data_IF_083152348669
#
_entry.id   IF_083152348669
#
_cell.length_a   1.000
_cell.length_b   1.000
_cell.length_c   1.000
_cell.angle_alpha   90.00
_cell.angle_beta   90.00
_cell.angle_gamma   90.00
#
_symmetry.space_group_name_H-M   'P 1'
#
loop_
_entity.id
_entity.type
_entity.pdbx_description
1 polymer ?
#
# COMPACT_ATOMS: atom_id res chain seq x y z
N UNK A 1 -11.30 8.21 30.82
CA UNK A 1 -12.23 6.94 30.51
C UNK A 1 -11.37 5.96 29.94
N UNK A 2 -12.08 4.69 29.81
CA UNK A 2 -10.95 3.39 29.08
C UNK A 2 -11.46 3.34 27.70
N UNK A 3 -10.43 3.50 27.04
CA UNK A 3 -10.46 3.04 25.57
C UNK A 3 -9.64 1.74 25.28
N UNK A 4 -10.22 0.98 24.34
CA UNK A 4 -9.62 -0.49 23.91
C UNK A 4 -9.32 -0.65 22.50
N UNK A 5 -8.40 -1.62 21.98
CA UNK A 5 -8.50 -1.98 20.62
C UNK A 5 -8.42 -3.61 20.93
N UNK A 6 -8.17 -4.20 19.50
CA UNK A 6 -8.03 -5.26 19.26
C UNK A 6 -7.22 -5.41 17.88
N UNK A 7 -5.93 -6.25 17.87
CA UNK A 7 -5.08 -6.26 16.77
C UNK A 7 -4.42 -7.61 17.01
N UNK A 8 -3.90 -8.28 15.45
CA UNK A 8 -3.23 -8.82 15.56
C UNK A 8 -2.30 -8.78 15.18
N UNK A 9 -0.89 -9.47 15.32
CA UNK A 9 0.46 -9.20 14.70
C UNK A 9 1.05 -9.58 14.01
N UNK A 10 0.88 -10.49 12.34
CA UNK A 10 1.68 -10.93 11.60
C UNK A 10 2.90 -10.40 11.31
N UNK A 11 4.35 -11.39 11.05
CA UNK A 11 5.18 -10.99 10.68
C UNK A 11 5.69 -9.15 11.05
N UNK A 12 5.12 -8.83 12.38
CA UNK A 12 5.30 -7.63 12.29
C UNK A 12 4.44 -6.28 12.03
N UNK A 13 3.55 -6.83 11.11
CA UNK A 13 2.47 -6.18 10.88
C UNK A 13 1.75 -5.62 11.41
N UNK A 14 0.46 -5.07 11.85
CA UNK A 14 -0.61 -4.89 12.44
C UNK A 14 -1.72 -4.64 12.06
N UNK A 15 -2.43 -5.29 12.15
CA UNK A 15 -3.95 -5.50 11.69
C UNK A 15 -4.80 -5.37 13.05
N UNK A 16 -6.24 -3.97 12.40
CA UNK A 16 -7.02 -3.68 13.32
C UNK A 16 -7.78 -5.41 13.15
N UNK A 17 -8.73 -5.83 14.03
CA UNK A 17 -9.84 -6.65 13.97
C UNK A 17 -10.55 -5.92 13.94
N UNK A 18 -11.98 -6.32 13.27
CA UNK A 18 -13.09 -6.36 13.52
C UNK A 18 -13.94 -7.18 15.20
N UNK A 19 -14.66 -6.37 15.56
CA UNK A 19 -15.08 -6.25 17.36
C UNK A 19 -16.11 -7.62 16.74
N UNK A 20 -16.30 -8.19 17.52
CA UNK A 20 -17.42 -9.34 17.59
C UNK A 20 -18.76 -8.89 18.35
N UNK A 21 -19.64 -9.26 17.65
CA UNK A 21 -21.11 -8.69 18.67
C UNK A 21 -20.99 -9.12 19.99
N UNK A 22 -20.35 -10.27 20.89
CA UNK A 22 -20.05 -10.31 22.07
C UNK A 22 -18.80 -9.43 22.39
N UNK A 23 -18.21 -9.27 22.11
CA UNK A 23 -17.07 -8.07 22.33
C UNK A 23 -17.47 -6.71 22.35
N UNK A 24 -18.38 -6.60 21.53
CA UNK A 24 -19.33 -4.76 21.43
C UNK A 24 -19.96 -5.04 22.64
N UNK A 25 -21.05 -6.05 22.94
CA UNK A 25 -21.59 -6.31 23.95
C UNK A 25 -21.00 -6.11 25.49
N UNK A 26 -19.70 -6.53 25.56
CA UNK A 26 -18.70 -6.47 27.06
C UNK A 26 -18.90 -5.08 27.21
N UNK A 27 -18.08 -4.44 25.83
CA UNK A 27 -17.69 -3.13 25.61
C UNK A 27 -18.38 -2.05 26.53
N UNK A 28 -19.75 -2.26 25.77
CA UNK A 28 -20.76 -1.02 26.38
C UNK A 28 -22.04 -1.61 27.85
N UNK A 29 -21.54 -2.83 28.00
CA UNK A 29 -21.65 -3.34 29.61
C UNK A 29 -20.73 -2.66 30.54
N UNK A 30 -19.51 -2.53 30.17
CA UNK A 30 -18.27 -1.98 31.15
C UNK A 30 -18.31 -0.51 30.59
N UNK A 31 -19.04 0.27 29.55
CA UNK A 31 -18.56 1.31 29.15
C UNK A 31 -17.23 1.90 28.75
N UNK A 32 -16.63 0.26 28.10
CA UNK A 32 -15.57 0.86 27.48
C UNK A 32 -16.08 1.74 25.89
N UNK A 33 -14.58 2.34 25.72
CA UNK A 33 -14.58 2.63 24.24
C UNK A 33 -13.80 1.74 23.56
N UNK A 34 -14.72 1.21 22.58
CA UNK A 34 -13.87 0.06 21.58
C UNK A 34 -13.03 1.47 21.01
N UNK A 35 -12.18 1.42 20.18
CA UNK A 35 -11.24 1.87 19.23
C UNK A 35 -10.94 1.00 17.71
N UNK A 36 -10.84 1.83 17.23
CA UNK A 36 -10.65 1.22 15.41
C UNK A 36 -10.05 2.40 14.58
N UNK A 37 -8.59 1.72 14.83
CA UNK A 37 -7.45 2.79 14.28
C UNK A 37 -7.21 2.36 12.77
N UNK A 38 -6.68 3.01 11.67
CA UNK A 38 -6.10 2.22 10.32
C UNK A 38 -4.83 2.95 10.49
N UNK A 39 -4.21 1.78 10.87
CA UNK A 39 -2.66 1.48 10.86
C UNK A 39 -1.70 1.60 9.36
N UNK A 40 -2.46 1.75 8.33
CA UNK A 40 -2.08 1.84 6.79
C UNK A 40 -2.00 3.25 6.72
N UNK A 41 -2.70 4.01 7.54
CA UNK A 41 -3.01 5.88 7.01
C UNK A 41 -2.93 6.94 7.76
N UNK A 42 -2.94 6.17 9.07
CA UNK A 42 -2.54 7.15 10.14
C UNK A 42 -1.29 7.04 10.71
N UNK A 43 -0.41 8.21 10.85
CA UNK A 43 1.08 8.27 11.85
C UNK A 43 1.27 7.81 13.27
N UNK A 44 1.79 7.80 13.78
CA UNK A 44 2.56 8.11 14.82
C UNK A 44 2.10 8.95 15.50
N UNK A 45 2.17 10.17 14.94
CA UNK A 45 1.39 11.51 15.45
C UNK A 45 0.24 11.96 15.04
N UNK A 46 -0.33 11.30 14.45
CA UNK A 46 -1.47 11.21 14.50
C UNK A 46 -2.33 10.08 16.02
N UNK A 47 -1.51 9.37 15.88
CA UNK A 47 -2.10 8.28 17.52
C UNK A 47 -2.25 9.19 18.85
N UNK A 48 -1.11 10.05 18.94
CA UNK A 48 -0.99 10.74 19.95
C UNK A 48 -1.81 11.44 20.41
N UNK A 49 -1.85 12.53 18.70
CA UNK A 49 -3.08 13.50 18.81
C UNK A 49 -4.54 12.72 19.26
N UNK A 50 -4.77 11.58 18.38
CA UNK A 50 -6.35 11.26 18.97
C UNK A 50 -6.21 10.73 20.23
N UNK A 51 -5.30 10.42 20.93
CA UNK A 51 -5.83 9.48 22.08
C UNK A 51 -5.45 10.86 22.84
N UNK A 52 -4.95 11.84 22.94
CA UNK A 52 -5.01 13.22 23.40
C UNK A 52 -6.43 13.34 23.21
N UNK A 53 -7.07 13.59 22.44
CA UNK A 53 -8.40 13.94 21.81
C UNK A 53 -9.33 13.36 22.89
N UNK A 54 -9.09 11.99 22.40
CA UNK A 54 -9.91 10.95 23.55
C UNK A 54 -10.22 10.93 24.89
N UNK A 55 -8.94 11.68 25.34
CA UNK A 55 -9.17 12.25 26.67
C UNK A 55 -9.08 10.44 27.46
N UNK A 56 -8.09 9.67 27.12
CA UNK A 56 -8.15 8.28 27.39
C UNK A 56 -7.26 8.58 29.21
N UNK A 57 -7.91 7.68 29.93
CA UNK A 57 -7.12 7.50 31.30
C UNK A 57 -5.76 5.80 31.35
N UNK A 58 -6.76 5.16 30.89
CA UNK A 58 -6.23 3.91 30.05
C UNK A 58 -6.46 3.35 29.36
N UNK A 59 -5.99 2.52 28.01
CA UNK A 59 -6.03 2.57 27.26
C UNK A 59 -5.64 0.82 27.27
N UNK A 60 -5.80 -0.19 26.61
CA UNK A 60 -5.82 -1.62 26.57
C UNK A 60 -5.89 -2.11 25.25
N UNK A 61 -4.31 -2.74 24.65
CA UNK A 61 -4.20 -3.73 23.87
C UNK A 61 -4.76 -4.61 24.06
N UNK A 62 -5.59 -5.44 22.86
CA UNK A 62 -5.43 -7.02 22.67
C UNK A 62 -5.09 -7.54 22.04
N UNK A 63 -3.82 -8.31 21.80
CA UNK A 63 -3.34 -8.79 20.76
C UNK A 63 -3.11 -10.35 20.81
N UNK A 64 -3.19 -10.38 19.05
CA UNK A 64 -3.42 -12.16 18.58
C UNK A 64 -1.66 -11.78 17.90
N UNK A 65 -1.67 -13.12 18.21
CA UNK A 65 0.08 -12.85 17.40
C UNK A 65 1.41 -13.06 18.34
N UNK A 66 2.66 -12.66 17.74
CA UNK A 66 4.29 -12.44 18.57
C UNK A 66 3.92 -11.30 19.63
N UNK A 67 3.81 -10.30 19.05
CA UNK A 67 3.52 -8.99 20.36
C UNK A 67 4.82 -8.42 20.53
N UNK A 68 6.08 -8.55 19.43
CA UNK A 68 7.55 -8.03 20.02
C UNK A 68 6.91 -6.23 19.32
N UNK A 69 6.18 -6.05 17.84
CA UNK A 69 6.28 -5.03 17.42
C UNK A 69 5.19 -4.14 18.20
N UNK A 70 4.22 -4.77 18.63
CA UNK A 70 2.65 -4.46 19.45
C UNK A 70 3.50 -3.99 21.06
N UNK A 71 4.56 -5.00 21.61
CA UNK A 71 5.25 -4.07 22.81
C UNK A 71 5.95 -2.78 22.66
N UNK A 72 6.82 -2.78 21.54
CA UNK A 72 7.70 -1.39 21.29
C UNK A 72 6.66 -0.61 21.14
N UNK A 73 5.33 -0.37 20.65
CA UNK A 73 3.93 0.51 20.27
C UNK A 73 3.90 0.80 21.45
N UNK A 74 3.31 0.05 22.40
CA UNK A 74 2.69 0.04 23.83
C UNK A 74 4.11 1.08 24.50
N UNK A 75 5.41 0.71 24.81
CA UNK A 75 6.48 1.47 25.32
C UNK A 75 6.60 2.54 24.40
N UNK A 76 6.49 2.82 23.43
CA UNK A 76 6.73 4.20 22.57
C UNK A 76 5.57 5.01 23.39
N UNK A 77 4.09 4.37 23.24
CA UNK A 77 3.26 5.20 23.91
C UNK A 77 3.29 5.94 25.42
N UNK A 78 3.63 4.72 25.68
CA UNK A 78 3.39 4.90 27.45
C UNK A 78 4.88 6.22 27.77
N UNK A 79 5.83 6.18 26.86
CA UNK A 79 6.84 7.42 27.06
C UNK A 79 6.53 8.93 26.70
N UNK A 80 6.05 8.93 25.56
CA UNK A 80 5.37 9.98 25.10
C UNK A 80 3.75 11.08 25.55
N UNK A 81 2.56 9.69 26.02
CA UNK A 81 2.01 10.43 26.97
C UNK A 81 1.57 9.56 28.21
N UNK A 82 2.36 10.27 29.48
CA UNK A 82 2.30 10.50 30.88
C UNK A 82 1.39 10.31 31.47
N UNK A 83 0.22 10.79 30.81
CA UNK A 83 -0.91 10.74 31.82
C UNK A 83 -2.27 10.03 31.21
N UNK A 84 -1.86 8.46 30.19
CA UNK A 84 -2.68 7.41 29.83
C UNK A 84 -1.51 6.20 30.33
N UNK A 85 -2.45 5.71 31.13
CA UNK A 85 -1.66 4.18 31.68
C UNK A 85 -2.55 2.97 30.31
N UNK A 86 -1.03 2.82 29.62
CA UNK A 86 -1.34 1.79 28.86
C UNK A 86 -1.44 0.40 28.80
N UNK A 87 -2.01 -0.88 28.49
CA UNK A 87 -2.38 -1.89 29.11
C UNK A 87 -2.03 -3.09 27.32
N UNK A 88 -1.50 -3.98 27.86
CA UNK A 88 -1.24 -5.45 26.91
C UNK A 88 -1.51 -6.03 27.56
N UNK A 89 -2.48 -6.88 26.43
CA UNK A 89 -2.50 -9.00 26.84
C UNK A 89 -3.10 -9.38 25.97
N UNK A 90 -2.53 -10.53 25.57
CA UNK A 90 -2.44 -11.78 24.56
C UNK A 90 -4.09 -11.98 24.71
N UNK A 91 -4.74 -12.56 23.45
CA UNK A 91 -5.81 -13.36 23.11
C UNK A 91 -6.13 -14.43 24.49
N UNK A 92 -5.07 -14.96 25.26
CA UNK A 92 -5.28 -15.56 26.55
C UNK A 92 -5.74 -15.21 27.72
N UNK A 93 -6.09 -13.66 27.72
CA UNK A 93 -5.97 -12.92 29.34
C UNK A 93 -4.35 -13.07 29.95
N UNK A 94 -3.37 -13.15 29.32
CA UNK A 94 -2.08 -12.75 29.86
C UNK A 94 -1.54 -11.83 29.83
N UNK A 95 -1.80 -10.69 30.89
CA UNK A 95 -0.75 -9.78 30.86
C UNK A 95 0.79 -9.80 30.09
N UNK A 96 0.87 -8.91 29.11
CA UNK A 96 2.12 -8.61 28.35
C UNK A 96 2.57 -7.50 28.65
N UNK A 97 2.15 -6.20 29.13
CA UNK A 97 2.38 -4.88 29.43
C UNK A 97 1.17 -4.03 30.39
N UNK A 98 1.68 -3.40 31.73
CA UNK A 98 0.55 -2.75 32.31
C UNK A 98 0.32 -3.41 33.66
N UNK A 99 -0.66 -3.04 33.99
CA UNK A 99 -1.21 -3.56 35.55
C UNK A 99 -1.86 -5.15 35.63
N UNK A 100 -1.07 -5.92 35.97
CA UNK A 100 -2.15 -7.43 36.46
C UNK A 100 -3.62 -7.04 36.36
N UNK A 101 -4.09 -6.14 37.40
CA UNK A 101 -5.17 -6.15 38.12
C UNK A 101 -5.81 -5.18 37.72
N UNK A 102 -5.35 -4.78 36.40
CA UNK A 102 -6.29 -3.44 35.42
C UNK A 102 -7.98 -4.56 35.12
N UNK A 103 -7.92 -5.83 34.51
CA UNK A 103 -9.57 -6.75 34.33
C UNK A 103 -9.90 -7.16 35.78
N UNK A 104 -8.94 -7.20 36.60
CA UNK A 104 -9.44 -8.48 37.93
C UNK A 104 -10.79 -8.67 38.04
N UNK A 105 -11.17 -9.51 37.51
CA UNK A 105 -13.09 -10.55 37.96
C UNK A 105 -13.79 -9.61 36.54
N UNK A 106 -12.79 -9.49 35.61
CA UNK A 106 -13.62 -8.89 34.31
C UNK A 106 -13.44 -9.91 33.00
N UNK A 107 -14.29 -11.01 32.43
CA UNK A 107 -13.36 -11.75 31.40
C UNK A 107 -13.91 -10.88 30.12
N UNK A 108 -12.76 -11.29 29.44
CA UNK A 108 -12.87 -10.51 27.72
C UNK A 108 -13.20 -11.83 27.07
N UNK A 109 -14.53 -11.25 26.02
CA UNK A 109 -14.37 -12.60 24.78
C UNK A 109 -13.53 -12.80 24.59
N UNK A 110 -12.79 -13.39 23.89
CA UNK A 110 -12.08 -13.71 23.16
C UNK A 110 -12.43 -14.74 22.25
N UNK A 111 -12.75 -14.53 20.64
CA UNK A 111 -12.64 -15.35 19.61
C UNK A 111 -11.89 -16.27 19.25
N UNK A 112 -11.70 -17.53 18.86
CA UNK A 112 -10.58 -18.38 17.94
C UNK A 112 -10.08 -17.89 17.23
N UNK A 113 -8.78 -18.02 16.68
CA UNK A 113 -7.72 -18.06 15.68
C UNK A 113 -8.55 -17.74 14.50
N UNK A 114 -8.22 -16.63 13.52
CA UNK A 114 -8.74 -16.52 12.55
C UNK A 114 -7.48 -17.42 11.70
N UNK A 115 -7.77 -17.80 10.51
CA UNK A 115 -6.87 -18.48 9.75
C UNK A 115 -6.13 -17.39 9.62
N UNK A 116 -4.73 -17.60 9.73
CA UNK A 116 -3.31 -17.01 9.26
C UNK A 116 -3.27 -16.97 7.40
N UNK A 117 -3.97 -16.23 6.90
CA UNK A 117 -3.75 -15.99 5.45
C UNK A 117 -1.92 -15.48 5.39
N UNK A 118 -1.18 -16.11 5.59
CA UNK A 118 0.79 -15.24 5.34
C UNK A 118 0.43 -14.91 3.79
N UNK A 119 1.65 -14.35 3.58
CA UNK A 119 2.80 -13.14 3.83
C UNK A 119 2.78 -12.91 2.38
N UNK A 120 2.53 -11.44 1.97
CA UNK A 120 2.71 -10.89 0.62
C UNK A 120 3.05 -9.29 0.81
N UNK A 121 2.68 -8.98 2.12
CA UNK A 121 2.99 -7.06 2.61
C UNK A 121 4.07 -6.54 2.28
N UNK A 122 5.42 -7.32 3.17
CA UNK A 122 6.52 -7.17 2.73
C UNK A 122 6.97 -6.60 1.48
N UNK A 123 6.56 -7.50 0.63
CA UNK A 123 6.96 -7.61 -0.56
C UNK A 123 6.75 -6.59 -1.29
N UNK A 124 5.22 -6.36 -1.41
CA UNK A 124 4.26 -4.96 -1.84
C UNK A 124 4.84 -3.83 -1.40
N UNK A 125 4.88 -3.89 0.39
CA UNK A 125 5.85 -2.66 0.74
C UNK A 125 7.14 -2.13 0.00
N UNK A 126 8.31 -3.41 -0.08
CA UNK A 126 9.38 -3.20 -0.88
C UNK A 126 9.06 -2.59 -3.05
N UNK A 127 8.14 -3.13 -2.85
CA UNK A 127 7.71 -2.90 -4.13
C UNK A 127 7.49 -1.45 -4.46
N UNK A 128 6.51 -0.59 -3.52
CA UNK A 128 5.94 0.39 -3.52
C UNK A 128 7.21 1.26 -2.86
N UNK A 129 8.37 0.66 -2.12
CA UNK A 129 9.41 1.84 -1.84
C UNK A 129 10.07 1.90 -2.84
N UNK A 130 10.54 0.83 -3.73
CA UNK A 130 11.10 0.99 -4.75
C UNK A 130 10.63 1.54 -6.29
N UNK A 131 9.69 1.45 -6.30
CA UNK A 131 8.59 1.65 -7.65
C UNK A 131 7.95 2.97 -7.67
N UNK A 132 7.53 3.61 -6.40
CA UNK A 132 7.08 4.81 -5.07
C UNK A 132 5.84 4.32 -5.80
N UNK A 133 4.84 3.72 -6.53
CA UNK A 133 3.54 3.32 -6.92
C UNK A 133 2.99 2.85 -5.15
N UNK A 134 1.86 3.56 -4.70
CA UNK A 134 0.99 3.07 -3.33
C UNK A 134 -0.02 3.05 -3.91
N UNK A 135 -1.36 2.03 -4.16
CA UNK A 135 -2.53 1.67 -4.05
C UNK A 135 -3.53 2.31 -3.43
N UNK A 136 -3.15 2.33 -2.11
CA UNK A 136 -4.24 3.43 -1.38
C UNK A 136 -3.64 5.11 -0.82
N UNK A 137 -2.93 5.28 -1.92
CA UNK A 137 -2.00 6.84 -1.56
C UNK A 137 -3.50 8.02 -1.62
N UNK A 138 -4.32 7.71 -1.89
CA UNK A 138 -5.25 8.47 -2.43
C UNK A 138 -6.36 9.23 -1.62
N UNK A 139 -6.28 8.85 -0.30
CA UNK A 139 -7.07 9.31 0.69
C UNK A 139 -6.91 10.35 1.71
N UNK A 140 -5.40 10.95 1.92
CA UNK A 140 -4.87 11.93 2.93
C UNK A 140 -3.89 12.81 2.10
N UNK A 141 -4.24 14.19 2.51
CA UNK A 141 -3.46 15.35 2.08
C UNK A 141 -3.07 15.81 3.61
N UNK A 142 -1.63 16.65 3.71
CA UNK A 142 -0.79 16.16 3.09
C UNK A 142 -0.19 14.70 3.53
N UNK A 143 0.19 13.81 2.44
CA UNK A 143 0.61 11.89 2.24
C UNK A 143 1.37 12.14 3.43
N UNK A 144 1.22 11.41 4.68
CA UNK A 144 2.30 10.59 5.27
C UNK A 144 3.57 9.29 4.60
N UNK A 145 4.55 9.84 5.56
CA UNK A 145 5.71 8.98 5.19
C UNK A 145 5.83 7.65 4.89
N UNK A 146 5.88 6.56 3.92
CA UNK A 146 5.35 5.21 4.57
C UNK A 146 6.85 4.52 4.54
N UNK A 147 7.79 4.01 3.53
CA UNK A 147 9.12 3.73 3.60
C UNK A 147 10.09 4.40 3.58
N UNK A 148 11.32 4.29 4.32
CA UNK A 148 12.58 4.49 4.34
C UNK A 148 13.35 3.17 4.14
N UNK A 149 14.22 3.78 2.86
CA UNK A 149 15.36 2.57 2.44
C UNK A 149 16.43 3.49 3.04
N UNK A 150 17.20 2.71 4.05
CA UNK A 150 19.21 3.04 4.24
C UNK A 150 20.28 2.13 3.54
N UNK A 151 20.88 2.59 2.80
CA UNK A 151 22.11 1.67 2.41
C UNK A 151 22.95 0.97 3.57
N UNK A 152 22.85 1.11 4.63
CA UNK A 152 23.29 0.19 5.86
C UNK A 152 22.72 0.98 7.00
N UNK A 153 23.33 -0.05 8.05
CA UNK A 153 23.12 0.45 9.49
C UNK A 153 24.14 1.53 10.23
N UNK A 154 25.00 1.60 9.76
CA UNK A 154 25.73 3.35 10.41
C UNK A 154 25.46 4.32 9.88
N UNK A 155 23.85 4.42 9.17
CA UNK A 155 23.09 6.05 8.70
C UNK A 155 21.96 6.24 10.01
N UNK A 156 21.49 4.61 10.49
CA UNK A 156 20.18 4.89 11.09
C UNK A 156 20.57 5.75 12.47
N UNK A 157 21.64 5.99 12.95
CA UNK A 157 22.04 6.65 13.89
C UNK A 157 22.05 8.94 13.83
N UNK A 158 21.98 8.90 12.40
CA UNK A 158 21.63 10.16 11.65
C UNK A 158 20.56 10.17 11.55
N UNK A 159 19.21 9.12 11.71
CA UNK A 159 17.81 9.68 11.71
C UNK A 159 17.12 10.51 12.64
N UNK A 160 17.29 11.24 12.44
CA UNK A 160 16.14 12.63 12.78
C UNK A 160 14.97 11.57 13.50
N UNK A 161 14.51 11.23 15.04
CA UNK A 161 13.55 10.41 15.69
C UNK A 161 12.08 11.27 15.47
N UNK A 162 12.15 12.55 15.27
CA UNK A 162 10.66 12.92 14.71
C UNK A 162 10.10 12.77 13.35
N UNK A 163 11.32 12.27 12.76
CA UNK A 163 10.96 11.59 11.14
C UNK A 163 9.73 10.13 11.36
N UNK A 164 10.11 9.80 12.33
CA UNK A 164 8.82 8.53 12.96
C UNK A 164 8.11 9.01 13.29
N UNK A 165 7.33 9.90 13.89
CA UNK A 165 6.38 10.48 14.34
C UNK A 165 5.47 11.09 13.24
N UNK A 166 6.44 10.94 12.06
CA UNK A 166 4.84 11.57 10.29
C UNK A 166 5.14 9.77 9.90
N UNK A 167 5.69 9.10 9.88
CA UNK A 167 5.63 7.44 9.65
C UNK A 167 4.35 6.79 9.78
N UNK A 168 3.55 6.92 8.56
CA UNK A 168 2.20 5.40 8.89
C UNK A 168 2.46 4.32 10.05
N UNK A 169 1.67 4.07 10.92
CA UNK A 169 2.15 2.59 11.80
C UNK A 169 2.41 1.90 10.97
N UNK A 170 2.10 1.16 9.93
CA UNK A 170 2.95 0.00 9.28
C UNK A 170 3.71 0.54 8.25
N UNK A 171 4.23 1.34 8.76
CA UNK A 171 5.62 1.75 7.38
C UNK A 171 6.85 0.73 8.01
N UNK A 172 7.62 0.82 6.83
CA UNK A 172 8.78 0.06 6.92
C UNK A 172 10.11 0.99 6.99
N UNK A 173 11.08 0.76 7.26
CA UNK A 173 12.59 0.81 7.67
C UNK A 173 13.04 -0.45 6.51
N UNK A 174 13.36 -0.12 5.37
CA UNK A 174 14.25 -1.42 4.70
C UNK A 174 15.67 -1.06 5.19
N UNK A 175 16.28 -2.06 5.82
CA UNK A 175 18.22 -1.68 5.58
C UNK A 175 18.82 -2.81 4.20
N UNK A 176 19.17 -2.19 3.22
CA UNK A 176 20.59 -3.13 2.31
C UNK A 176 21.41 -4.01 2.62
N UNK A 177 21.76 -4.03 4.00
CA UNK A 177 22.37 -4.93 4.28
C UNK A 177 21.67 -6.41 5.12
N UNK A 178 22.42 -7.47 5.33
CA UNK A 178 21.90 -8.84 6.08
C UNK A 178 21.79 -8.20 7.25
N UNK A 179 21.01 -8.58 7.84
CA UNK A 179 20.70 -8.76 9.33
C UNK A 179 22.17 -9.11 10.12
N UNK A 180 22.04 -7.68 11.12
CA UNK A 180 23.38 -7.62 11.91
C UNK A 180 22.61 -6.89 13.32
N UNK A 181 23.12 -7.78 14.56
CA UNK A 181 22.19 -7.62 15.43
C UNK A 181 23.50 -6.28 15.68
N UNK A 182 23.79 -5.28 15.73
CA UNK A 182 24.82 -4.30 16.16
C UNK A 182 23.99 -2.81 16.50
N UNK A 183 25.30 -2.20 17.09
CA UNK A 183 24.14 -1.76 18.27
C UNK A 183 23.02 -0.19 17.54
N UNK A 184 23.41 0.47 16.01
CA UNK A 184 22.50 1.13 15.79
C UNK A 184 21.25 0.69 15.52
N UNK A 185 20.75 -1.06 15.10
CA UNK A 185 19.80 -1.02 14.99
C UNK A 185 18.95 -1.34 16.05
N UNK A 186 20.08 -1.97 17.35
CA UNK A 186 19.08 -2.36 18.86
C UNK A 186 18.97 -0.32 19.26
N UNK A 187 20.00 0.15 18.96
CA UNK A 187 19.14 1.66 19.47
C UNK A 187 18.08 2.04 18.79
N UNK A 188 17.84 1.97 17.73
CA UNK A 188 16.40 2.54 16.57
C UNK A 188 15.54 1.66 16.99
N UNK A 189 15.16 0.41 17.58
CA UNK A 189 14.23 -0.43 18.21
C UNK A 189 13.78 -0.39 19.26
N UNK A 190 14.85 0.48 20.29
CA UNK A 190 14.39 0.67 21.27
C UNK A 190 13.49 1.92 21.78
N UNK A 191 13.96 2.87 20.58
CA UNK A 191 12.90 4.14 20.73
C UNK A 191 11.90 4.55 19.38
N UNK A 192 11.86 3.24 18.80
CA UNK A 192 10.42 3.29 17.77
C UNK A 192 9.89 2.41 17.24
N UNK A 193 8.69 2.46 17.21
CA UNK A 193 7.92 1.11 16.95
C UNK A 193 7.84 0.42 15.35
N UNK A 194 8.82 1.08 14.74
CA UNK A 194 8.88 1.08 13.31
C UNK A 194 9.05 -0.55 13.19
N UNK A 195 8.64 -0.89 11.69
CA UNK A 195 8.82 -2.28 10.97
C UNK A 195 9.78 -2.28 10.69
N UNK A 196 11.35 -3.12 10.83
CA UNK A 196 12.48 -3.20 10.44
C UNK A 196 12.97 -4.36 9.61
N UNK A 197 13.07 -4.23 7.98
CA UNK A 197 13.70 -5.17 6.99
C UNK A 197 14.18 -5.18 7.04
N UNK A 198 15.47 -6.36 6.74
CA UNK A 198 16.31 -6.12 5.78
C UNK A 198 17.07 -6.80 4.64
N UNK A 199 17.94 -6.62 4.07
CA UNK A 199 18.20 -7.45 2.55
C UNK A 199 17.69 -8.93 2.27
N UNK A 200 18.09 -9.65 3.68
CA UNK A 200 17.92 -10.78 3.42
C UNK A 200 16.74 -11.65 4.14
N UNK A 201 16.13 -10.40 4.13
CA UNK A 201 14.67 -10.82 4.75
C UNK A 201 13.71 -11.50 3.63
N UNK A 202 13.57 -11.03 2.79
CA UNK A 202 12.93 -11.84 1.45
C UNK A 202 13.78 -13.06 1.24
N UNK A 203 13.25 -14.28 0.16
CA UNK A 203 13.78 -15.22 -0.03
C UNK A 203 14.73 -14.26 -1.67
N UNK A 204 14.65 -13.68 -2.30
CA UNK A 204 15.06 -13.02 -3.58
C UNK A 204 15.86 -11.50 -3.05
N UNK A 205 16.01 -10.99 -3.90
CA UNK A 205 16.21 -9.58 -4.45
C UNK A 205 14.84 -8.81 -5.49
N UNK A 206 14.05 -8.36 -4.89
CA UNK A 206 13.06 -7.39 -4.67
C UNK A 206 14.16 -6.31 -6.10
N UNK A 207 15.02 -5.90 -6.12
CA UNK A 207 15.40 -5.10 -7.38
C UNK A 207 16.05 -5.54 -8.18
N UNK A 208 15.92 -6.82 -8.40
CA UNK A 208 16.52 -7.62 -9.94
C UNK A 208 14.76 -8.04 -11.11
N UNK A 209 13.87 -7.71 -9.58
CA UNK A 209 12.65 -8.18 -10.60
C UNK A 209 12.04 -6.51 -10.94
N UNK A 210 12.62 -5.29 -11.06
CA UNK A 210 12.15 -4.61 -11.65
C UNK A 210 13.34 -3.70 -13.02
N UNK A 211 12.06 -3.39 -13.72
CA UNK A 211 12.90 -2.73 -14.90
C UNK A 211 13.70 -1.68 -14.53
N UNK A 212 14.96 -1.32 -14.99
CA UNK A 212 15.47 -0.03 -15.04
C UNK A 212 15.85 0.42 -16.31
N UNK A 213 14.61 1.31 -16.15
CA UNK A 213 14.00 2.45 -17.86
C UNK A 213 14.59 3.90 -17.67
N UNK A 214 15.04 4.50 -18.64
CA UNK A 214 14.77 6.26 -18.85
C UNK A 214 13.82 6.69 -18.87
N UNK A 215 13.31 7.64 -18.43
CA UNK A 215 12.31 8.65 -18.61
C UNK A 215 12.01 8.81 -20.05
N UNK A 216 12.65 8.87 -21.28
CA UNK A 216 12.74 8.75 -22.31
C UNK A 216 11.96 7.63 -23.16
N UNK A 217 12.34 6.70 -22.47
CA UNK A 217 12.07 4.93 -22.68
C UNK A 217 10.26 4.99 -22.49
N UNK A 218 10.06 5.53 -20.80
CA UNK A 218 8.76 5.60 -20.32
C UNK A 218 7.67 6.68 -21.36
N UNK A 219 8.19 7.37 -21.42
CA UNK A 219 7.59 8.73 -22.43
C UNK A 219 7.23 7.76 -23.83
N UNK A 220 8.13 7.02 -24.33
CA UNK A 220 7.53 6.28 -25.46
C UNK A 220 6.73 5.19 -25.06
N UNK A 221 6.99 4.73 -24.03
CA UNK A 221 5.91 3.50 -23.26
C UNK A 221 4.39 3.84 -23.21
N UNK A 222 4.33 5.14 -22.88
CA UNK A 222 3.03 5.35 -22.73
C UNK A 222 2.48 5.79 -24.10
N UNK A 223 3.27 6.58 -24.85
CA UNK A 223 2.73 6.96 -26.39
C UNK A 223 2.19 5.30 -26.82
N UNK A 224 2.89 4.58 -26.89
CA UNK A 224 2.91 3.12 -27.33
C UNK A 224 1.21 2.59 -26.98
N UNK A 225 1.60 2.42 -25.42
CA UNK A 225 0.30 2.02 -24.70
C UNK A 225 -0.86 2.74 -25.21
N UNK A 226 -0.55 4.25 -25.31
CA UNK A 226 -2.20 5.04 -25.38
C UNK A 226 -2.45 4.85 -27.05
N UNK A 227 -1.66 4.28 -27.93
CA UNK A 227 -1.89 4.19 -29.33
C UNK A 227 -2.12 3.01 -29.76
N UNK A 228 -1.94 1.85 -28.96
CA UNK A 228 -1.49 0.50 -29.77
C UNK A 228 -2.19 -0.24 -28.46
N UNK A 229 -2.52 0.06 -27.67
CA UNK A 229 -3.22 -0.82 -26.64
C UNK A 229 -2.45 -1.53 -25.73
N UNK A 230 -0.82 -1.66 -26.18
CA UNK A 230 -0.14 -2.74 -25.28
C UNK A 230 0.95 -2.07 -24.57
N UNK A 231 1.34 -2.90 -23.65
CA UNK A 231 2.24 -2.79 -22.69
C UNK A 231 3.52 -3.40 -22.65
N UNK A 232 4.40 -2.91 -23.22
CA UNK A 232 5.81 -3.25 -23.33
C UNK A 232 6.45 -3.55 -22.34
N UNK A 233 6.27 -5.15 -21.73
CA UNK A 233 7.36 -5.98 -20.66
C UNK A 233 8.10 -7.15 -21.62
N UNK A 234 9.04 -7.20 -22.35
CA UNK A 234 9.84 -7.98 -22.50
C UNK A 234 10.56 -8.95 -21.46
N UNK A 235 10.95 -8.33 -20.70
CA UNK A 235 11.93 -8.88 -19.21
C UNK A 235 10.56 -9.61 -17.96
N UNK A 236 9.21 -9.40 -18.44
CA UNK A 236 8.26 -9.98 -17.46
C UNK A 236 8.87 -9.55 -16.08
N UNK A 237 9.14 -8.44 -16.11
CA UNK A 237 9.77 -7.77 -14.51
C UNK A 237 8.15 -7.01 -13.79
N UNK A 238 8.53 -7.26 -12.58
CA UNK A 238 6.92 -7.36 -12.02
C UNK A 238 6.57 -5.80 -11.53
N UNK A 239 7.50 -4.71 -11.84
CA UNK A 239 7.69 -3.12 -11.72
C UNK A 239 8.23 -2.56 -12.23
N UNK A 240 8.36 -1.29 -12.30
CA UNK A 240 9.75 -0.05 -13.10
C UNK A 240 10.08 0.53 -11.69
N UNK A 241 11.85 0.61 -11.20
CA UNK A 241 12.17 1.20 -10.37
C UNK A 241 12.27 2.50 -10.47
N UNK A 242 11.46 3.45 -9.50
CA UNK A 242 11.92 4.82 -9.48
C UNK A 242 10.62 5.34 -10.36
N UNK A 243 9.50 3.87 -11.07
CA UNK A 243 8.43 4.50 -11.61
C UNK A 243 7.67 5.97 -11.40
N UNK A 244 7.31 6.01 -10.56
CA UNK A 244 6.36 7.45 -9.49
C UNK A 244 7.34 9.25 -10.00
N UNK A 245 9.01 8.92 -9.59
CA UNK A 245 9.95 9.72 -9.88
C UNK A 245 9.82 9.70 -11.45
N UNK A 246 10.08 9.10 -12.37
CA UNK A 246 10.18 9.09 -13.75
C UNK A 246 9.65 9.74 -14.90
N UNK A 247 7.63 8.83 -13.87
CA UNK A 247 6.68 9.92 -14.85
C UNK A 247 6.31 10.68 -14.28
N UNK A 248 6.73 11.75 -12.75
CA UNK A 248 6.51 12.21 -12.48
C UNK A 248 5.37 12.48 -11.86
N UNK A 249 4.85 11.24 -11.19
CA UNK A 249 3.74 11.41 -10.16
C UNK A 249 4.24 12.42 -9.18
N UNK A 250 3.04 12.98 -8.28
CA UNK A 250 3.50 13.92 -6.97
C UNK A 250 3.24 13.03 -5.48
N UNK A 251 4.11 11.84 -6.00
CA UNK A 251 3.71 10.86 -4.50
C UNK A 251 5.16 10.71 -3.31
N UNK A 252 5.19 11.36 -2.27
CA UNK A 252 5.94 11.76 -1.31
C UNK A 252 5.40 10.47 0.11
N UNK A 253 5.80 9.57 -0.50
CA UNK A 253 6.37 8.17 0.54
C UNK A 253 7.04 7.55 0.65
N UNK A 254 7.83 7.71 0.39
CA UNK A 254 9.30 7.57 0.59
C UNK A 254 10.44 8.27 0.75
N UNK A 255 11.71 7.71 1.30
CA UNK A 255 12.73 8.69 1.47
C UNK A 255 13.81 7.17 1.39
N UNK A 256 15.26 7.85 0.78
CA UNK A 256 15.92 6.77 0.67
C UNK A 256 17.60 7.73 1.16
N UNK A 257 17.89 6.46 2.28
CA UNK A 257 19.06 7.47 2.73
C UNK A 257 20.61 6.54 2.54
N UNK A 258 21.30 7.44 1.90
CA UNK A 258 22.57 7.05 1.35
C UNK A 258 23.68 7.62 2.16
N UNK A 259 24.96 7.25 1.98
CA UNK A 259 26.37 8.07 2.33
C UNK A 259 26.60 9.10 2.59
N UNK A 260 26.32 9.59 0.93
CA UNK A 260 26.13 10.65 0.22
C UNK A 260 25.12 11.70 0.08
N UNK A 261 24.15 11.23 0.98
CA UNK A 261 22.36 12.40 1.26
C UNK A 261 21.46 11.55 1.46
N UNK A 262 20.49 12.33 1.06
CA UNK A 262 18.97 12.10 1.48
C UNK A 262 18.18 12.28 0.49
N UNK A 263 17.97 10.92 -0.55
CA UNK A 263 16.82 11.59 -2.07
C UNK A 263 15.40 10.57 -1.87
N UNK A 264 14.73 11.32 -2.54
CA UNK A 264 13.54 10.76 -2.31
C UNK A 264 12.64 9.83 -3.64
N UNK A 265 14.04 9.16 -4.40
CA UNK A 265 13.96 8.23 -5.43
C UNK A 265 15.60 7.31 -5.45
N UNK A 266 15.27 6.24 -5.83
CA UNK A 266 16.87 5.61 -5.49
C UNK A 266 17.76 5.79 -6.40
N UNK A 267 17.56 6.31 -7.66
CA UNK A 267 17.80 6.58 -8.58
C UNK A 267 18.79 8.11 -8.14
N UNK A 268 18.69 8.53 -7.43
CA UNK A 268 19.46 9.76 -6.82
C UNK A 268 18.89 11.17 -7.88
N UNK A 269 17.65 11.04 -8.34
CA UNK A 269 17.48 12.14 -9.49
C UNK A 269 17.25 13.55 -8.80
N UNK A 270 16.55 13.21 -7.08
CA UNK A 270 16.01 14.53 -6.27
C UNK A 270 16.18 14.32 -5.15
N UNK A 271 17.78 14.50 -4.65
CA UNK A 271 18.09 14.76 -3.27
C UNK A 271 17.77 16.09 -2.55
N UNK A 272 18.19 15.85 -1.57
CA UNK A 272 17.13 17.19 -0.49
C UNK A 272 18.26 17.51 0.55
N UNK A 273 19.39 17.56 0.15
CA UNK A 273 20.71 17.81 0.90
C UNK A 273 20.94 16.84 2.18
N UNK A 274 21.81 17.00 3.15
CA UNK A 274 22.20 16.19 3.73
C UNK A 274 21.58 15.53 5.43
N UNK A 275 22.03 14.55 5.62
CA UNK A 275 21.46 13.67 6.85
C UNK A 275 20.93 14.23 8.23
N UNK A 276 21.38 15.88 8.09
CA UNK A 276 21.02 16.33 9.07
C UNK A 276 19.57 17.30 9.69
N UNK A 277 18.78 17.51 8.83
CA UNK A 277 17.72 19.09 8.17
C UNK A 277 16.74 17.98 7.33
N UNK A 278 16.28 17.11 7.83
CA UNK A 278 15.36 15.96 6.47
C UNK A 278 14.10 17.06 7.01
N UNK A 279 13.48 17.63 6.05
CA UNK A 279 12.22 18.28 6.01
C UNK A 279 11.67 17.50 4.95
N UNK A 280 10.44 16.89 5.35
CA UNK A 280 9.59 16.49 4.35
C UNK A 280 8.81 17.42 3.39
N UNK A 281 8.20 18.36 4.44
CA UNK A 281 7.82 19.51 3.63
C UNK A 281 8.80 19.97 2.23
N UNK A 282 10.12 20.43 2.83
CA UNK A 282 10.67 20.66 1.31
C UNK A 282 11.03 19.41 0.20
N UNK A 283 10.81 18.21 0.72
CA UNK A 283 11.22 17.17 0.12
C UNK A 283 9.76 17.13 -0.80
N UNK A 284 8.49 17.14 -0.64
CA UNK A 284 7.54 17.58 -0.85
C UNK A 284 7.15 18.52 -2.36
N UNK A 285 8.41 19.86 -1.55
CA UNK A 285 8.41 20.68 -3.04
C UNK A 285 9.48 20.29 -3.88
N UNK A 286 10.49 20.15 -3.44
CA UNK A 286 11.86 19.71 -4.54
C UNK A 286 10.72 19.11 -5.75
N UNK A 287 10.21 17.49 -5.31
CA UNK A 287 9.39 16.86 -5.76
C UNK A 287 8.77 17.51 -7.11
N UNK A 288 7.59 17.87 -6.71
CA UNK A 288 6.83 18.75 -7.61
C UNK A 288 7.96 19.67 -8.76
N UNK A 289 8.75 20.17 -8.06
CA UNK A 289 9.80 20.98 -9.30
C UNK A 289 10.38 20.16 -10.17
N UNK A 290 10.78 19.01 -9.88
CA UNK A 290 12.15 18.41 -10.93
C UNK A 290 11.45 17.78 -11.79
N UNK A 291 10.20 17.15 -12.20
CA UNK A 291 9.87 16.80 -13.15
C UNK A 291 8.09 17.17 -13.28
N UNK A 292 7.42 17.36 -14.42
CA UNK A 292 6.75 17.33 -15.38
C UNK A 292 5.62 16.07 -15.34
N UNK A 293 4.19 15.55 -14.60
CA UNK A 293 3.83 14.32 -15.32
C UNK A 293 3.83 14.49 -16.99
N UNK A 294 3.88 12.95 -16.92
CA UNK A 294 4.21 12.46 -18.18
C UNK A 294 2.84 12.20 -18.84
N UNK A 295 1.82 12.40 -18.47
CA UNK A 295 0.50 11.90 -18.75
C UNK A 295 0.00 12.10 -17.59
N UNK A 296 -1.59 12.22 -17.43
CA UNK A 296 -2.41 12.28 -16.66
C UNK A 296 -2.41 11.23 -15.58
N UNK A 297 -2.76 11.64 -14.20
CA UNK A 297 -2.65 10.77 -13.02
C UNK A 297 -3.13 9.56 -12.85
N UNK A 298 -4.65 10.02 -13.70
CA UNK A 298 -5.23 8.48 -13.70
C UNK A 298 -4.69 7.29 -14.10
N UNK A 299 -3.95 7.82 -15.66
CA UNK A 299 -3.46 7.09 -16.30
C UNK A 299 -1.86 6.14 -15.72
N UNK A 300 -1.35 7.89 -15.12
CA UNK A 300 -0.31 6.87 -14.39
C UNK A 300 -0.68 6.48 -12.89
N UNK A 301 -1.73 5.95 -13.06
CA UNK A 301 -1.75 5.52 -11.68
C UNK A 301 -2.51 3.93 -11.78
N UNK A 302 -3.04 3.49 -13.05
CA UNK A 302 -3.44 2.66 -13.88
C UNK A 302 -2.19 1.99 -14.53
N UNK A 303 -1.08 2.14 -14.95
CA UNK A 303 -0.20 1.76 -16.03
C UNK A 303 0.79 0.57 -15.03
N UNK A 304 1.28 0.84 -13.49
CA UNK A 304 1.83 0.04 -13.26
C UNK A 304 1.10 -1.18 -13.33
N UNK A 305 -0.21 -1.41 -12.83
CA UNK A 305 -1.25 -2.51 -12.52
C UNK A 305 -1.19 -2.93 -14.00
N UNK A 306 -1.01 -2.45 -15.02
CA UNK A 306 -0.81 -3.07 -16.55
C UNK A 306 -0.16 -3.66 -16.57
N UNK A 307 1.39 -2.69 -16.39
CA UNK A 307 2.38 -3.41 -16.08
C UNK A 307 2.95 -5.33 -15.42
N UNK A 308 2.26 -4.67 -14.56
CA UNK A 308 2.38 -5.79 -13.75
C UNK A 308 1.79 -7.02 -13.99
N UNK A 309 0.16 -7.12 -15.01
CA UNK A 309 -0.45 -7.78 -15.55
C UNK A 309 0.16 -8.24 -16.68
N UNK A 310 1.21 -7.51 -17.32
CA UNK A 310 1.40 -7.65 -18.69
C UNK A 310 2.89 -8.94 -18.18
N UNK A 311 3.49 -8.92 -16.77
CA UNK A 311 4.25 -9.79 -16.42
C UNK A 311 3.73 -11.14 -16.27
N UNK A 312 2.77 -11.55 -15.89
CA UNK A 312 1.79 -12.61 -15.88
C UNK A 312 1.82 -13.43 -16.91
N UNK A 313 1.77 -13.22 -18.21
CA UNK A 313 1.28 -13.59 -19.50
C UNK A 313 2.78 -13.87 -20.04
N UNK A 314 3.13 -14.60 -21.31
CA UNK A 314 3.82 -15.10 -21.66
C UNK A 314 3.92 -14.59 -22.54
N UNK A 315 3.01 -13.90 -23.50
CA UNK A 315 2.82 -13.26 -24.76
C UNK A 315 2.99 -11.78 -24.22
N UNK A 316 3.12 -11.03 -25.42
CA UNK A 316 2.69 -9.63 -25.42
C UNK A 316 0.99 -9.31 -25.22
N UNK A 317 0.38 -8.87 -24.55
CA UNK A 317 -1.16 -8.66 -23.90
C UNK A 317 -1.49 -7.35 -24.27
N UNK A 318 -2.26 -6.94 -25.62
CA UNK A 318 -3.54 -5.69 -25.59
C UNK A 318 -4.54 -5.47 -24.09
N UNK A 319 -4.62 -4.41 -23.93
CA UNK A 319 -5.20 -4.24 -22.86
C UNK A 319 -6.52 -2.82 -23.30
N UNK A 320 -7.70 -3.55 -22.70
CA UNK A 320 -8.69 -2.78 -23.14
C UNK A 320 -9.46 -1.78 -21.75
N UNK A 321 -8.68 -0.53 -22.18
CA UNK A 321 -9.08 0.38 -21.15
C UNK A 321 -10.13 1.69 -22.12
N UNK A 322 -9.94 2.87 -21.10
CA UNK A 322 -10.83 4.03 -21.58
C UNK A 322 -9.75 4.97 -22.07
N UNK A 323 -8.31 4.91 -21.81
CA UNK A 323 -7.17 5.57 -22.22
C UNK A 323 -6.17 4.98 -23.49
N UNK A 324 -7.10 3.79 -23.86
CA UNK A 324 -6.15 3.27 -25.10
C UNK A 324 -7.06 3.44 -26.55
N UNK A 325 -6.23 3.08 -27.47
CA UNK A 325 -7.36 3.26 -28.43
C UNK A 325 -6.57 1.33 -29.11
N UNK A 326 -7.72 0.83 -29.42
CA UNK A 326 -8.01 -0.50 -29.64
C UNK A 326 -8.84 -0.35 -31.43
N UNK A 327 -9.88 -0.66 -31.02
CA UNK A 327 -10.69 -0.65 -32.10
C UNK A 327 -11.73 0.96 -31.98
N UNK A 328 -11.74 0.94 -30.93
CA UNK A 328 -12.53 2.74 -30.71
C UNK A 328 -11.22 3.80 -29.98
N UNK A 329 -11.71 5.19 -30.68
CA UNK A 329 -10.82 5.98 -30.14
C UNK A 329 -10.96 6.59 -28.57
N UNK A 330 -9.77 6.82 -28.41
CA UNK A 330 -9.41 6.88 -26.80
C UNK A 330 -10.65 8.00 -26.21
N UNK A 331 -10.96 8.15 -24.93
CA UNK A 331 -11.33 9.24 -24.19
C UNK A 331 -10.51 10.06 -23.52
N UNK A 332 -11.27 11.29 -23.95
CA UNK A 332 -10.08 12.34 -23.45
C UNK A 332 -10.33 13.12 -21.93
N UNK A 333 -11.43 11.61 -21.23
CA UNK A 333 -12.14 12.81 -19.84
C UNK A 333 -12.97 11.54 -19.03
N UNK A 334 -13.41 11.90 -17.70
CA UNK A 334 -13.84 11.44 -16.97
C UNK A 334 -14.46 10.45 -17.33
N UNK A 335 -14.55 9.06 -17.58
CA UNK A 335 -15.65 7.86 -17.75
C UNK A 335 -15.85 7.35 -16.19
N UNK A 336 -16.68 6.58 -15.38
CA UNK A 336 -16.98 6.14 -14.32
C UNK A 336 -15.76 5.59 -13.75
N UNK A 337 -15.92 5.07 -12.59
CA UNK A 337 -14.84 4.45 -11.96
C UNK A 337 -14.97 3.37 -12.64
N UNK A 338 -13.11 3.07 -13.43
CA UNK A 338 -12.89 1.96 -13.71
C UNK A 338 -12.93 0.99 -12.68
N UNK A 339 -13.90 -0.56 -12.99
CA UNK A 339 -13.53 -1.49 -12.26
C UNK A 339 -13.24 -2.94 -13.09
N UNK A 340 -12.91 -2.46 -14.08
CA UNK A 340 -12.37 -4.20 -15.15
C UNK A 340 -11.78 -3.48 -15.92
N UNK A 341 -10.50 -4.40 -16.57
CA UNK A 341 -9.23 -4.28 -17.21
C UNK A 341 -9.67 -5.40 -17.97
N UNK A 342 -9.56 -4.87 -19.38
CA UNK A 342 -9.81 -6.56 -20.22
C UNK A 342 -8.75 -6.57 -21.04
N UNK A 343 -8.04 -7.90 -21.42
CA UNK A 343 -7.01 -7.88 -21.65
C UNK A 343 -7.17 -9.85 -22.90
N UNK A 344 -5.86 -8.80 -24.22
CA UNK A 344 -6.14 -9.52 -25.01
C UNK A 344 -5.14 -9.99 -25.42
N UNK A 345 -4.55 -11.49 -25.53
CA UNK A 345 -3.38 -12.06 -26.25
C UNK A 345 -3.14 -13.27 -26.77
N UNK A 346 -2.46 -14.06 -27.02
CA UNK A 346 -1.72 -15.39 -28.03
C UNK A 346 -2.76 -16.27 -26.86
N UNK A 347 -2.85 -16.27 -25.70
CA UNK A 347 -3.39 -17.34 -24.93
C UNK A 347 -4.94 -17.15 -24.67
N UNK A 348 -5.33 -15.75 -24.88
CA UNK A 348 -6.79 -15.81 -24.86
C UNK A 348 -7.58 -14.37 -24.41
N UNK A 349 -8.66 -14.36 -23.93
CA UNK A 349 -8.97 -12.65 -23.69
C UNK A 349 -9.31 -12.72 -22.45
N UNK A 350 -9.21 -12.18 -21.35
CA UNK A 350 -9.43 -12.06 -19.67
C UNK A 350 -10.17 -10.39 -19.83
N UNK A 351 -10.30 -11.21 -18.28
CA UNK A 351 -11.19 -9.50 -17.69
C UNK A 351 -10.42 -9.36 -16.49
N UNK A 352 -10.19 -8.81 -15.72
CA UNK A 352 -9.28 -8.32 -14.49
C UNK A 352 -10.29 -7.04 -13.80
N UNK A 353 -10.69 -7.91 -12.78
CA UNK A 353 -12.13 -6.91 -12.03
C UNK A 353 -11.13 -6.28 -10.75
N UNK A 354 -11.12 -5.24 -10.44
CA UNK A 354 -10.11 -3.99 -9.99
C UNK A 354 -10.81 -3.96 -8.50
N UNK A 355 -12.20 -4.42 -8.06
CA UNK A 355 -12.45 -4.04 -6.82
C UNK A 355 -12.12 -5.52 -6.23
N UNK A 356 -12.00 -6.60 -6.64
CA UNK A 356 -12.22 -8.01 -6.01
C UNK A 356 -10.61 -8.82 -6.35
N UNK A 357 -9.82 -7.99 -7.18
CA UNK A 357 -9.07 -8.46 -7.61
C UNK A 357 -8.32 -9.92 -8.11
N UNK A 358 -9.41 -10.13 -8.75
CA UNK A 358 -9.67 -11.58 -9.66
C UNK A 358 -9.65 -11.43 -11.40
N UNK A 359 -8.82 -12.12 -12.00
CA UNK A 359 -8.65 -12.50 -13.40
C UNK A 359 -9.75 -13.30 -13.39
N UNK A 360 -10.72 -13.27 -14.55
CA UNK A 360 -11.36 -14.59 -15.51
C UNK A 360 -11.11 -14.30 -16.83
N UNK A 361 -11.17 -15.74 -17.57
CA UNK A 361 -11.29 -15.87 -18.33
C UNK A 361 -12.32 -15.62 -19.11
N UNK A 362 -12.55 -15.15 -20.71
CA UNK A 362 -13.74 -14.73 -21.41
C UNK A 362 -13.22 -14.80 -22.81
N UNK A 363 -14.62 -14.16 -23.42
CA UNK A 363 -14.15 -14.04 -25.11
C UNK A 363 -14.14 -13.16 -25.56
N UNK A 364 -13.31 -13.18 -27.22
CA UNK A 364 -13.43 -11.60 -27.74
C UNK A 364 -14.43 -10.31 -28.44
N UNK A 365 -16.07 -11.08 -27.63
CA UNK A 365 -17.24 -10.13 -27.63
C UNK A 365 -17.43 -9.74 -26.99
N UNK A 366 -17.30 -9.74 -25.46
CA UNK A 366 -16.63 -9.29 -24.01
C UNK A 366 -16.11 -8.19 -24.12
N UNK A 367 -15.11 -8.56 -24.31
CA UNK A 367 -14.17 -7.12 -24.56
C UNK A 367 -14.10 -6.12 -25.70
N UNK A 368 -15.10 -6.58 -26.72
CA UNK A 368 -15.53 -5.38 -27.36
C UNK A 368 -16.62 -4.83 -26.69
N UNK A 369 -17.79 -5.21 -26.15
CA UNK A 369 -18.85 -4.76 -24.81
C UNK A 369 -18.14 -4.05 -24.19
N UNK A 370 -17.08 -4.48 -23.64
CA UNK A 370 -16.17 -3.77 -22.25
C UNK A 370 -15.37 -2.52 -23.23
N UNK A 371 -15.21 -2.58 -24.23
CA UNK A 371 -14.33 -1.43 -24.88
C UNK A 371 -15.60 -0.38 -24.95
N UNK A 372 -16.49 -0.36 -25.62
CA UNK A 372 -17.87 0.07 -26.10
C UNK A 372 -18.52 0.61 -24.43
N UNK A 373 -18.46 -0.18 -24.09
CA UNK A 373 -19.32 0.79 -22.84
C UNK A 373 -18.15 1.12 -22.11
N UNK A 374 -17.31 1.23 -21.74
CA UNK A 374 -15.90 1.70 -21.03
C UNK A 374 -15.78 2.88 -21.56
N UNK A 375 -15.93 3.63 -23.07
CA UNK A 375 -15.86 4.38 -23.56
C UNK A 375 -17.55 5.12 -24.18
N UNK A 376 -18.45 4.55 -23.47
CA UNK A 376 -19.71 5.40 -23.82
C UNK A 376 -20.38 4.96 -25.15
N UNK A 377 -19.88 4.33 -25.86
CA UNK A 377 -20.01 3.86 -27.59
C UNK A 377 -20.57 2.67 -28.09
N UNK A 378 -21.60 2.46 -27.27
CA UNK A 378 -22.89 1.40 -27.26
C UNK A 378 -23.34 1.66 -28.81
N UNK A 379 -23.27 2.75 -29.38
CA UNK A 379 -23.83 2.95 -30.78
C UNK A 379 -23.41 1.66 -31.44
N UNK A 380 -22.25 1.57 -31.86
CA UNK A 380 -21.29 0.53 -32.33
C UNK A 380 -21.68 -0.74 -32.85
N UNK A 381 -22.38 -1.38 -31.51
CA UNK A 381 -22.37 -2.82 -31.13
C UNK A 381 -23.47 -3.06 -31.64
N UNK A 382 -24.68 -2.81 -32.12
CA UNK A 382 -25.93 -3.44 -33.08
C UNK A 382 -25.25 -3.50 -34.40
N UNK A 383 -24.51 -2.89 -35.26
CA UNK A 383 -23.81 -3.00 -36.32
C UNK A 383 -23.17 -4.07 -36.32
N UNK A 384 -22.56 -3.94 -35.24
CA UNK A 384 -20.76 -5.56 -35.13
C UNK A 384 -21.25 -7.08 -34.95
N UNK A 385 -22.46 -7.14 -33.87
CA UNK A 385 -22.96 -8.40 -32.98
C UNK A 385 -24.01 -8.65 -33.88
N UNK A 386 -24.47 -7.94 -34.23
CA UNK A 386 -25.76 -7.90 -35.65
C UNK A 386 -27.12 -9.00 -34.24
N UNK A 387 -27.51 -10.09 -35.41
CA UNK A 387 -28.18 -11.01 -34.74
C UNK A 387 -28.02 -11.20 -33.29
N UNK A 388 -26.75 -11.20 -32.80
CA UNK A 388 -26.26 -11.78 -31.44
C UNK A 388 -25.91 -10.69 -30.27
N UNK A 389 -26.81 -9.71 -31.03
CA UNK A 389 -26.54 -8.58 -30.00
C UNK A 389 -26.73 -8.35 -28.63
N UNK A 390 -28.64 -8.71 -28.28
CA UNK A 390 -29.19 -9.11 -27.36
C UNK A 390 -28.69 -10.05 -26.95
N UNK A 391 -28.84 -11.06 -26.83
CA UNK A 391 -27.87 -12.20 -26.13
C UNK A 391 -26.65 -12.06 -25.11
N UNK A 392 -25.82 -11.52 -26.62
CA UNK A 392 -24.26 -10.99 -26.01
C UNK A 392 -24.69 -9.72 -24.47
N UNK A 393 -25.18 -8.59 -24.93
CA UNK A 393 -25.50 -7.97 -24.06
C UNK A 393 -26.07 -8.09 -22.85
N UNK A 394 -26.98 -9.23 -22.94
CA UNK A 394 -27.23 -9.65 -21.62
C UNK A 394 -26.64 -11.09 -21.20
N UNK A 395 -25.56 -11.16 -21.62
CA UNK A 395 -24.87 -12.50 -21.00
C UNK A 395 -23.60 -11.37 -20.46
N UNK A 396 -23.29 -10.12 -20.93
CA UNK A 396 -22.35 -9.20 -20.52
C UNK A 396 -23.03 -8.83 -18.90
N UNK A 397 -23.90 -8.21 -19.35
CA UNK A 397 -24.87 -8.00 -17.93
C UNK A 397 -25.23 -8.18 -16.78
N UNK A 398 -24.58 -9.79 -16.63
CA UNK A 398 -24.69 -11.19 -16.08
C UNK A 398 -23.73 -11.00 -15.37
N UNK A 399 -22.68 -11.00 -16.20
CA UNK A 399 -21.36 -10.89 -15.92
C UNK A 399 -21.12 -9.46 -14.77
N UNK A 400 -21.37 -8.52 -15.13
CA UNK A 400 -21.48 -6.97 -14.22
C UNK A 400 -21.85 -6.36 -13.21
N UNK A 401 -23.36 -7.32 -13.01
CA UNK A 401 -24.00 -6.88 -11.80
C UNK A 401 -24.30 -8.09 -11.20
N UNK A 402 -24.06 -9.24 -11.15
CA UNK A 402 -24.03 -10.61 -10.42
C UNK A 402 -22.72 -11.19 -9.96
N UNK A 403 -21.44 -10.61 -10.47
CA UNK A 403 -20.41 -10.97 -9.78
C UNK A 403 -20.35 -10.72 -8.59
#
# INVERSE_FOLDING_TARGET
MIGLTVLAESEGWLHQLEPTADFIAFCQSHRFSFDHYDYNVHTFLDLLDYMDFQEFEHYLFILRGTGERTMRLVAYLQQRMLHVQFHLMNDRGDVLFGDPYFLEGITVPFEEPLADSQPIALQDALMSLFTGVYPDATSRHPQPLRHIYAEGTSLLSSINPALFDQMTINSLLYIDQTTRHDLPVIELMSRVPVLVAFSDTLSFDIKAHLAVVSRTDMEAAFEAWQTTSRVPNPGHYMGVLDYATLTGMTVSHRLFIFKDGVCADYGKQICLSGLEDIDICQLRHRQREAFAPIAPNLQLALYPLLYQLASAFLTESQFVTPYTQLDLPRTAGKLGPLTMIGIQNREGAFVFELTTNQLFETDEVFLWILEADQKDRFDVLPERLGSDYETAIQAYKELMYHG
#
